data_IF_723359587498
#
_entry.id   IF_723359587498
#
_cell.length_a   1.000
_cell.length_b   1.000
_cell.length_c   1.000
_cell.angle_alpha   90.00
_cell.angle_beta   90.00
_cell.angle_gamma   90.00
#
_symmetry.space_group_name_H-M   'P 1'
#
loop_
_entity.id
_entity.type
_entity.pdbx_description
1 polymer ?
#
# COMPACT_ATOMS: atom_id res chain seq x y z
N UNK A 1 45.38 11.54 -48.78
CA UNK A 1 44.58 10.46 -48.43
C UNK A 1 43.16 10.57 -47.74
N UNK A 2 42.18 10.40 -48.20
CA UNK A 2 40.53 11.01 -48.18
C UNK A 2 40.45 11.11 -47.02
N UNK A 3 39.50 12.48 -46.27
CA UNK A 3 38.12 12.04 -46.64
C UNK A 3 37.60 14.11 -46.65
N UNK A 4 36.88 14.93 -47.47
CA UNK A 4 35.54 14.60 -48.07
C UNK A 4 34.19 15.07 -47.11
N UNK A 5 34.39 16.54 -46.86
CA UNK A 5 32.92 17.51 -47.03
C UNK A 5 31.33 16.45 -46.22
N UNK A 6 30.80 17.54 -45.57
CA UNK A 6 29.38 17.68 -45.50
C UNK A 6 29.10 19.01 -44.46
N UNK A 7 29.43 19.97 -45.17
CA UNK A 7 27.95 20.89 -45.38
C UNK A 7 27.49 21.21 -43.93
N UNK A 8 27.04 22.70 -43.72
CA UNK A 8 25.86 23.04 -42.71
C UNK A 8 24.63 22.70 -43.08
N UNK A 9 23.72 22.92 -42.66
CA UNK A 9 22.53 23.52 -42.59
C UNK A 9 21.89 23.72 -41.26
N UNK A 10 21.02 25.05 -41.48
CA UNK A 10 20.82 26.54 -40.82
C UNK A 10 20.00 26.14 -39.84
N UNK A 11 20.01 27.02 -38.97
CA UNK A 11 18.94 27.87 -37.83
C UNK A 11 17.61 28.18 -39.05
N UNK A 12 16.49 27.43 -38.41
CA UNK A 12 15.27 27.86 -38.31
C UNK A 12 14.51 28.32 -37.19
N UNK A 13 14.55 29.66 -37.18
CA UNK A 13 13.77 30.29 -35.99
C UNK A 13 12.26 30.45 -36.12
N UNK A 14 11.50 30.58 -35.26
CA UNK A 14 9.92 31.52 -35.04
C UNK A 14 8.95 30.31 -35.13
N UNK A 15 7.93 30.03 -34.30
CA UNK A 15 6.89 30.19 -34.10
C UNK A 15 6.13 30.22 -32.63
N UNK A 16 6.04 31.20 -32.29
CA UNK A 16 4.55 31.21 -31.29
C UNK A 16 3.94 30.53 -30.40
N UNK A 17 4.39 30.93 -28.83
CA UNK A 17 3.01 30.19 -28.21
C UNK A 17 3.89 29.63 -26.66
N UNK A 18 4.43 30.65 -26.19
CA UNK A 18 4.78 30.40 -24.55
C UNK A 18 3.66 29.35 -24.08
N UNK A 19 3.10 28.75 -24.18
CA UNK A 19 2.47 27.74 -23.21
C UNK A 19 3.38 27.72 -21.55
N UNK A 20 3.28 28.33 -20.47
CA UNK A 20 3.76 27.78 -19.56
C UNK A 20 2.85 27.00 -18.95
N UNK A 21 3.39 25.62 -19.56
CA UNK A 21 3.17 24.33 -18.37
C UNK A 21 3.68 24.63 -17.39
N UNK A 22 2.94 25.45 -16.26
CA UNK A 22 2.96 24.92 -14.90
C UNK A 22 3.10 23.20 -14.76
N UNK A 23 4.45 23.17 -14.50
CA UNK A 23 4.72 21.49 -14.03
C UNK A 23 3.74 21.27 -12.54
N UNK A 24 2.98 21.18 -12.87
CA UNK A 24 2.58 20.55 -11.44
C UNK A 24 3.40 19.26 -10.96
N UNK A 25 4.20 19.57 -10.14
CA UNK A 25 5.04 18.51 -9.77
C UNK A 25 4.26 17.53 -9.15
N UNK A 26 4.00 16.53 -9.82
CA UNK A 26 3.20 14.86 -9.34
C UNK A 26 4.02 14.98 -7.75
N UNK A 27 3.58 15.37 -6.85
CA UNK A 27 3.63 15.07 -5.31
C UNK A 27 4.06 13.50 -5.26
N UNK A 28 5.55 14.22 -4.78
CA UNK A 28 6.24 12.56 -4.05
C UNK A 28 5.03 11.76 -3.67
N UNK A 29 4.83 10.80 -4.53
CA UNK A 29 4.22 9.61 -4.02
C UNK A 29 4.81 8.93 -2.80
N UNK A 30 3.81 9.35 -1.62
CA UNK A 30 4.87 8.35 -0.18
C UNK A 30 4.95 6.83 -0.56
N UNK A 31 5.82 6.41 -0.63
CA UNK A 31 5.99 5.08 -0.49
C UNK A 31 5.33 4.19 0.63
N UNK A 32 4.32 3.27 0.23
CA UNK A 32 3.53 2.40 0.88
C UNK A 32 4.69 1.26 1.22
N UNK A 33 4.53 0.83 3.04
CA UNK A 33 5.44 0.24 3.58
C UNK A 33 4.73 -0.99 4.32
N UNK A 34 4.40 -1.91 3.18
CA UNK A 34 3.64 -3.43 3.92
C UNK A 34 3.83 -3.85 5.45
N UNK A 35 2.86 -3.86 6.28
CA UNK A 35 3.47 -4.11 7.40
C UNK A 35 2.98 -5.30 7.42
N UNK A 36 1.91 -6.06 7.13
CA UNK A 36 1.13 -7.27 7.22
C UNK A 36 0.48 -7.86 5.66
N UNK A 37 0.40 -8.66 5.69
CA UNK A 37 -0.25 -9.24 4.22
C UNK A 37 -1.02 -10.15 4.52
N UNK A 38 -2.39 -10.51 4.44
CA UNK A 38 -3.26 -11.43 4.26
C UNK A 38 -3.54 -11.61 2.71
N UNK A 39 -3.64 -12.97 2.53
CA UNK A 39 -3.96 -13.12 0.86
C UNK A 39 -5.11 -14.36 0.85
N UNK A 40 -6.18 -13.60 1.36
CA UNK A 40 -7.58 -14.15 1.33
C UNK A 40 -8.12 -14.82 0.39
N UNK A 41 -9.25 -15.42 0.04
CA UNK A 41 -9.78 -16.18 -1.26
C UNK A 41 -10.26 -15.61 -1.84
N UNK A 42 -11.29 -14.48 -0.87
CA UNK A 42 -12.18 -13.16 -1.63
C UNK A 42 -11.71 -11.51 -1.45
N UNK A 43 -11.20 -11.57 -0.60
CA UNK A 43 -10.33 -10.50 -0.04
C UNK A 43 -8.61 -10.30 0.08
N UNK A 44 -7.87 -9.54 -0.32
CA UNK A 44 -6.66 -9.86 0.23
C UNK A 44 -6.77 -8.42 0.59
N UNK A 45 -6.01 -8.46 2.15
CA UNK A 45 -5.66 -7.32 3.08
C UNK A 45 -4.43 -6.78 3.31
N UNK A 46 -3.86 -5.19 2.83
CA UNK A 46 -2.53 -5.16 3.17
C UNK A 46 -2.63 -3.89 4.53
N UNK A 47 -2.21 -4.41 5.69
CA UNK A 47 -1.82 -3.54 6.27
C UNK A 47 -0.68 -2.50 6.10
N UNK A 48 -0.39 -1.15 5.87
CA UNK A 48 0.62 -0.18 5.72
C UNK A 48 0.79 0.71 6.41
N UNK A 49 2.44 1.24 5.98
CA UNK A 49 2.64 2.34 6.75
C UNK A 49 2.51 3.17 4.97
N UNK A 50 2.10 4.73 5.42
CA UNK A 50 2.06 5.59 4.29
C UNK A 50 3.28 6.54 4.44
N UNK A 51 4.65 6.05 3.97
CA UNK A 51 5.41 7.08 3.48
C UNK A 51 6.81 7.29 4.22
N UNK A 52 7.09 7.38 5.42
CA UNK A 52 8.06 6.85 6.29
C UNK A 52 8.14 5.94 7.31
N UNK A 53 9.26 4.84 7.02
CA UNK A 53 8.93 3.48 7.57
C UNK A 53 9.04 3.43 8.69
N UNK A 54 10.01 4.24 9.59
CA UNK A 54 10.44 4.65 11.10
C UNK A 54 9.06 5.42 11.64
N UNK A 55 8.06 5.74 10.96
CA UNK A 55 7.24 6.41 11.72
C UNK A 55 6.27 5.62 12.53
N UNK A 56 5.97 5.98 13.79
CA UNK A 56 5.83 5.85 15.30
C UNK A 56 4.41 4.92 14.71
N UNK A 57 4.01 3.53 14.70
CA UNK A 57 3.87 2.29 14.79
C UNK A 57 2.27 2.69 14.88
N UNK A 58 1.93 3.83 15.08
CA UNK A 58 0.49 4.52 15.57
C UNK A 58 0.50 5.35 13.85
N UNK A 59 1.07 4.98 12.90
CA UNK A 59 0.41 5.20 11.71
C UNK A 59 0.19 4.45 10.76
N UNK A 60 -0.76 3.41 11.07
CA UNK A 60 -1.04 1.94 10.08
C UNK A 60 -2.14 2.65 9.24
N UNK A 61 -2.28 2.09 7.95
CA UNK A 61 -3.77 1.93 7.37
C UNK A 61 -3.72 0.56 7.08
N UNK A 62 -5.13 -0.15 6.97
CA UNK A 62 -5.55 -1.30 6.38
C UNK A 62 -6.41 -0.91 4.97
N UNK A 63 -6.17 -1.21 3.73
CA UNK A 63 -6.39 -1.74 2.68
C UNK A 63 -7.21 -3.12 2.17
N UNK A 64 -8.09 -3.15 2.30
CA UNK A 64 -8.92 -4.14 1.94
C UNK A 64 -9.32 -4.01 -0.16
N UNK A 65 -8.63 -5.24 -0.93
CA UNK A 65 -9.03 -5.54 -1.95
C UNK A 65 -10.05 -6.79 -2.28
N UNK A 66 -10.96 -6.10 -3.09
CA UNK A 66 -12.57 -7.62 -3.63
C UNK A 66 -11.41 -7.81 -4.46
N UNK A 67 -11.29 -9.42 -4.56
CA UNK A 67 -10.74 -9.80 -6.01
C UNK A 67 -11.70 -10.04 -6.95
N UNK A 68 -12.96 -10.32 -6.77
CA UNK A 68 -13.99 -10.67 -7.80
C UNK A 68 -14.29 -9.43 -8.39
N UNK A 69 -14.40 -8.29 -7.64
CA UNK A 69 -14.38 -7.19 -8.56
C UNK A 69 -13.27 -5.76 -8.92
N UNK A 70 -12.21 -6.21 -8.36
CA UNK A 70 -11.00 -6.33 -8.90
C UNK A 70 -10.87 -4.82 -8.31
N UNK A 71 -11.38 -4.42 -6.78
CA UNK A 71 -11.61 -3.23 -6.53
C UNK A 71 -10.92 -2.80 -4.82
N UNK A 72 -10.36 -2.04 -4.61
CA UNK A 72 -10.13 -1.28 -3.60
C UNK A 72 -11.52 -0.77 -2.83
N UNK A 73 -12.36 -1.47 -2.12
CA UNK A 73 -13.32 -1.15 -1.03
C UNK A 73 -13.50 -0.01 0.24
N UNK A 74 -12.13 -0.61 0.62
CA UNK A 74 -11.65 0.40 1.96
C UNK A 74 -10.20 0.43 2.18
N UNK A 75 -9.79 1.83 1.94
CA UNK A 75 -8.65 2.26 2.74
C UNK A 75 -8.64 3.31 3.74
N UNK A 76 -8.18 3.15 4.77
CA UNK A 76 -8.75 3.80 6.10
C UNK A 76 -7.21 3.20 7.13
N UNK A 77 -7.27 4.35 7.97
CA UNK A 77 -6.25 4.82 9.41
C UNK A 77 -6.87 3.29 9.95
N UNK A 78 -5.86 2.41 10.72
CA UNK A 78 -5.95 1.02 11.63
C UNK A 78 -5.17 1.15 12.89
N UNK A 79 -5.63 0.49 13.83
CA UNK A 79 -5.02 0.32 14.91
C UNK A 79 -4.87 -1.49 15.11
N UNK A 80 -3.26 -1.38 15.78
CA UNK A 80 -2.72 -2.63 16.07
C UNK A 80 -2.97 -2.75 17.85
N UNK A 81 -3.65 -4.01 17.82
CA UNK A 81 -3.97 -4.18 18.65
C UNK A 81 -2.89 -6.09 19.00
N UNK A 82 -1.99 -5.84 19.96
CA UNK A 82 -1.67 -7.01 20.44
C UNK A 82 -2.39 -7.74 21.38
N UNK A 83 -2.35 -9.63 20.29
CA UNK A 83 -2.81 -10.47 20.83
C UNK A 83 -1.68 -11.75 21.48
N UNK A 84 -2.02 -12.32 22.49
CA UNK A 84 -1.01 -13.72 23.22
C UNK A 84 -1.09 -14.37 21.58
N UNK A 85 -1.93 -14.30 20.68
CA UNK A 85 -1.80 -15.14 19.65
C UNK A 85 -1.26 -14.62 17.92
N UNK A 86 -1.02 -13.63 18.23
CA UNK A 86 -0.85 -12.39 17.13
C UNK A 86 -1.10 -11.17 17.35
N UNK A 87 -1.74 -10.47 16.02
CA UNK A 87 -1.78 -9.50 16.12
C UNK A 87 -3.59 -9.13 15.78
N UNK A 88 -4.18 -8.42 16.06
CA UNK A 88 -5.46 -7.64 15.80
C UNK A 88 -5.12 -6.24 14.91
N UNK A 89 -5.71 -6.18 13.93
CA UNK A 89 -5.75 -4.99 12.75
C UNK A 89 -7.02 -4.72 12.67
N UNK A 90 -7.35 -3.16 13.10
CA UNK A 90 -8.88 -3.05 12.63
C UNK A 90 -8.96 -2.02 12.33
N UNK A 91 -9.80 -1.44 11.08
CA UNK A 91 -10.19 -0.20 11.07
C UNK A 91 -10.75 0.83 11.99
N UNK A 92 -10.41 2.37 11.94
CA UNK A 92 -10.90 3.47 12.40
C UNK A 92 -12.09 3.72 11.93
N UNK A 93 -12.14 3.89 10.73
CA UNK A 93 -13.06 4.97 10.11
C UNK A 93 -13.63 3.66 9.17
N UNK A 94 -15.54 3.87 9.18
CA UNK A 94 -15.80 2.95 7.45
C UNK A 94 -17.16 2.82 7.82
N UNK A 95 -17.67 2.49 7.07
CA UNK A 95 -19.62 1.90 7.17
C UNK A 95 -19.27 0.69 8.25
N UNK A 96 -18.17 -0.57 7.95
CA UNK A 96 -18.15 -1.70 8.67
C UNK A 96 -16.95 -1.63 9.57
N UNK A 97 -17.19 -2.21 10.40
CA UNK A 97 -15.89 -2.97 11.65
C UNK A 97 -15.57 -3.99 11.19
N UNK A 98 -13.89 -3.98 10.27
CA UNK A 98 -13.67 -4.72 10.01
C UNK A 98 -12.31 -5.35 10.66
N UNK A 99 -11.75 -6.17 11.16
CA UNK A 99 -10.59 -7.13 11.86
C UNK A 99 -10.08 -8.17 11.31
N UNK A 100 -8.64 -8.06 10.88
CA UNK A 100 -7.42 -8.66 10.37
C UNK A 100 -7.00 -9.05 11.68
N UNK A 101 -7.54 -10.73 11.50
CA UNK A 101 -6.10 -11.26 12.69
C UNK A 101 -5.11 -11.95 11.65
N UNK A 102 -3.71 -11.96 12.54
CA UNK A 102 -2.77 -12.37 12.06
C UNK A 102 -2.09 -13.38 13.00
N UNK A 103 -1.81 -14.72 13.03
CA UNK A 103 -1.37 -15.27 14.05
C UNK A 103 0.68 -15.13 14.24
N UNK A 104 0.68 -15.26 15.24
CA UNK A 104 2.54 -15.55 15.57
C UNK A 104 3.04 -16.81 14.68
N UNK A 105 2.28 -17.93 14.59
CA UNK A 105 2.38 -18.86 13.96
C UNK A 105 2.54 -19.15 12.31
N UNK A 106 3.24 -19.11 11.51
CA UNK A 106 3.39 -19.26 9.65
C UNK A 106 2.59 -19.91 9.20
N UNK A 107 2.48 -21.08 10.07
CA UNK A 107 1.96 -21.73 9.36
C UNK A 107 -0.14 -21.64 9.77
N UNK A 108 -0.23 -20.87 10.58
CA UNK A 108 -1.53 -20.61 10.82
C UNK A 108 -2.63 -19.55 9.96
N UNK A 109 -3.63 -19.62 9.54
CA UNK A 109 -4.51 -19.00 8.28
C UNK A 109 -4.61 -17.09 8.91
N UNK A 110 -4.44 -16.21 8.54
CA UNK A 110 -5.02 -14.96 8.60
C UNK A 110 -6.71 -14.92 8.69
N UNK A 111 -7.41 -14.59 9.54
CA UNK A 111 -8.55 -14.14 9.76
C UNK A 111 -9.04 -12.70 9.49
N UNK A 112 -10.00 -12.72 8.43
CA UNK A 112 -10.70 -11.06 8.03
C UNK A 112 -12.20 -11.40 8.98
N UNK A 113 -12.53 -10.70 10.09
CA UNK A 113 -13.60 -10.54 10.01
C UNK A 113 -14.63 -9.03 9.89
N UNK A 114 -15.82 -9.07 9.90
CA UNK A 114 -16.50 -7.96 9.38
C UNK A 114 -17.31 -8.48 10.23
N UNK A 115 -17.91 -6.92 11.52
CA UNK A 115 -18.67 -6.44 12.52
C UNK A 115 -18.55 -7.88 13.38
N UNK A 116 -17.18 -8.44 13.58
CA UNK A 116 -17.14 -9.40 14.65
C UNK A 116 -17.64 -11.15 14.15
N UNK A 117 -17.84 -11.10 12.36
CA UNK A 117 -18.11 -12.89 11.99
C UNK A 117 -16.91 -12.90 10.73
N UNK A 118 -17.03 -14.21 10.91
CA UNK A 118 -15.61 -14.48 9.73
C UNK A 118 -15.84 -14.41 8.40
N UNK A 119 -15.39 -13.72 7.83
CA UNK A 119 -15.77 -12.72 6.28
C UNK A 119 -14.88 -13.90 5.37
N UNK A 120 -14.07 -13.82 5.65
CA UNK A 120 -12.43 -14.33 5.20
C UNK A 120 -11.78 -14.86 5.45
N UNK A 121 -11.18 -16.00 5.46
CA UNK A 121 -9.44 -16.83 5.65
C UNK A 121 -8.51 -16.55 4.49
N UNK A 122 -7.21 -16.59 4.51
CA UNK A 122 -6.15 -16.70 3.78
C UNK A 122 -4.82 -17.54 4.51
N UNK A 123 -3.57 -16.95 3.81
CA UNK A 123 -2.46 -17.09 3.62
C UNK A 123 -1.80 -15.57 4.30
N UNK A 124 -0.74 -15.72 5.29
CA UNK A 124 0.19 -14.58 5.68
C UNK A 124 1.12 -14.98 4.44
N UNK A 125 1.38 -13.94 4.05
CA UNK A 125 2.68 -13.53 3.10
C UNK A 125 3.75 -12.76 3.52
N UNK A 126 2.98 -11.82 4.18
CA UNK A 126 4.00 -10.78 5.38
C UNK A 126 3.74 -10.24 6.62
N UNK A 127 4.27 -10.12 7.47
CA UNK A 127 4.32 -9.82 8.63
C UNK A 127 5.81 -9.26 9.19
N UNK A 128 5.24 -8.06 9.54
CA UNK A 128 6.37 -7.48 10.83
C UNK A 128 6.80 -8.24 11.49
N UNK A 129 8.07 -8.62 11.88
CA UNK A 129 8.60 -9.27 13.37
C UNK A 129 7.64 -8.40 14.67
N UNK A 130 7.34 -9.10 15.09
CA UNK A 130 6.69 -8.98 16.66
C UNK A 130 7.70 -8.35 17.58
N UNK A 131 7.61 -7.05 17.31
CA UNK A 131 8.09 -6.18 18.33
C UNK A 131 8.38 -6.32 19.68
N UNK A 132 9.53 -7.14 20.07
CA UNK A 132 10.25 -7.18 21.12
C UNK A 132 10.18 -6.28 21.98
N UNK A 133 9.11 -6.14 22.93
CA UNK A 133 8.76 -5.05 23.93
C UNK A 133 9.99 -5.12 24.76
N UNK A 134 10.59 -3.64 24.82
CA UNK A 134 11.42 -3.08 25.72
C UNK A 134 10.91 -3.47 27.67
#
# INVERSE_FOLDING_TARGET
MSRWYSKAVACGALALGGIAFSAVAPGLVKADFTIAYCNGEKVATNIYRSGDPEAPSSALNMRLYARADRAVFLDTAANREPNPEGYNYSNIRGENQWTLFIANSPESPCTLLRNGEVYDQGTVTMREPPSTGL
#
